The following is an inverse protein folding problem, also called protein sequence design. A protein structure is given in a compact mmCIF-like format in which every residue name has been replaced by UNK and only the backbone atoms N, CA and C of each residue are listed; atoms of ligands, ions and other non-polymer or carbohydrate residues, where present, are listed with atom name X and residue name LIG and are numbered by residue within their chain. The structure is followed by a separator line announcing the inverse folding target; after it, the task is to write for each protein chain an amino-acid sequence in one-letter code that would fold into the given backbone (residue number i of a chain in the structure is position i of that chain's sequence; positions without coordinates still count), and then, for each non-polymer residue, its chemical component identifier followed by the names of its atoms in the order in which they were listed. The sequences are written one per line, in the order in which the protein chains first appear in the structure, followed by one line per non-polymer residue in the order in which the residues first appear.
data_IF_649029421460
#
_entry.id   IF_649029421460
#
_cell.length_a   1.000
_cell.length_b   1.000
_cell.length_c   1.000
_cell.angle_alpha   90.00
_cell.angle_beta   90.00
_cell.angle_gamma   90.00
#
_symmetry.space_group_name_H-M   'P 1'
#
loop_
_entity.id
_entity.type
_entity.pdbx_description
1 polymer ?
#
# COMPACT_ATOMS: atom_id res chain seq x y z
N UNK A 1 1.12 8.80 -13.26
CA UNK A 1 1.49 8.16 -11.98
C UNK A 1 2.10 7.12 -12.68
N UNK A 2 3.38 6.59 -12.56
CA UNK A 2 4.45 5.54 -13.14
C UNK A 2 4.58 4.82 -12.06
N UNK A 3 4.51 3.39 -12.08
CA UNK A 3 5.64 2.89 -11.36
C UNK A 3 7.05 2.35 -11.70
N UNK A 4 7.72 3.38 -10.90
CA UNK A 4 9.19 2.74 -11.13
C UNK A 4 10.14 1.65 -9.93
N UNK A 5 10.68 1.14 -11.08
CA UNK A 5 11.23 -0.02 -9.84
C UNK A 5 12.67 0.54 -9.09
N UNK A 6 12.88 1.57 -8.35
CA UNK A 6 14.21 2.67 -8.16
C UNK A 6 14.13 2.04 -6.32
N UNK A 7 15.05 2.37 -5.74
CA UNK A 7 15.35 1.71 -4.64
C UNK A 7 16.02 0.30 -4.55
N UNK A 8 15.55 0.29 -2.48
CA UNK A 8 16.15 -1.12 -2.21
C UNK A 8 15.16 -1.75 -3.00
N UNK A 9 15.69 -3.40 -3.44
CA UNK A 9 15.08 -4.34 -3.92
C UNK A 9 14.33 -5.34 -2.81
N UNK A 10 14.62 -5.46 -1.41
CA UNK A 10 14.59 -6.22 -0.34
C UNK A 10 13.16 -5.40 0.28
N UNK A 11 13.68 -4.07 0.28
CA UNK A 11 12.43 -3.19 0.90
C UNK A 11 11.63 -3.29 0.35
N UNK A 12 11.16 -3.20 -0.87
CA UNK A 12 10.03 -2.79 -1.81
C UNK A 12 9.29 -4.57 -1.43
N UNK A 13 9.63 -5.51 -1.49
CA UNK A 13 9.42 -6.53 -1.43
C UNK A 13 8.31 -6.61 0.21
N UNK A 14 9.63 -6.44 1.29
CA UNK A 14 8.93 -6.55 2.31
C UNK A 14 7.46 -5.29 2.73
N UNK A 15 7.45 -4.34 1.79
CA UNK A 15 6.74 -3.30 1.94
C UNK A 15 5.49 -3.53 1.20
N UNK A 16 5.20 -4.27 0.33
CA UNK A 16 4.39 -5.02 -0.53
C UNK A 16 3.94 -6.27 0.44
N UNK A 17 4.81 -7.13 0.61
CA UNK A 17 3.72 -8.09 2.11
C UNK A 17 3.29 -7.62 3.19
N UNK A 18 4.06 -6.31 3.84
CA UNK A 18 3.19 -5.91 4.63
C UNK A 18 2.33 -5.39 4.53
N UNK A 19 1.67 -4.52 3.40
CA UNK A 19 0.72 -4.45 2.49
C UNK A 19 -0.42 -5.54 2.42
N UNK A 20 -0.03 -6.62 2.20
CA UNK A 20 -0.76 -7.44 2.22
C UNK A 20 -1.47 -7.95 3.49
N UNK A 21 -1.06 -7.90 4.58
CA UNK A 21 -1.01 -8.32 5.92
C UNK A 21 -2.60 -7.24 6.49
N UNK A 22 -1.72 -5.62 5.87
CA UNK A 22 -2.53 -4.44 6.68
C UNK A 22 -4.04 -4.22 5.41
N UNK A 23 -3.97 -5.08 4.30
CA UNK A 23 -5.61 -5.12 3.30
C UNK A 23 -6.43 -6.54 4.17
N UNK A 24 -5.84 -6.94 5.00
CA UNK A 24 -7.02 -7.98 5.92
C UNK A 24 -7.60 -7.35 6.84
N UNK A 25 -6.46 -6.53 7.62
CA UNK A 25 -6.79 -6.30 8.86
C UNK A 25 -7.47 -4.67 8.86
N UNK A 26 -7.42 -4.12 8.01
CA UNK A 26 -7.41 -2.34 7.87
C UNK A 26 -8.76 -2.44 7.10
N UNK A 27 -10.10 -1.62 7.38
CA UNK A 27 -10.90 -1.64 6.08
C UNK A 27 -10.71 -0.71 5.23
N UNK A 28 -10.11 0.75 5.41
CA UNK A 28 -9.52 1.69 4.41
C UNK A 28 -8.69 0.44 3.75
N UNK A 29 -7.93 -0.27 3.74
CA UNK A 29 -6.93 -0.73 3.05
C UNK A 29 -6.94 -1.51 2.30
N UNK A 30 -8.57 -2.61 2.76
CA UNK A 30 -8.86 -3.76 2.05
C UNK A 30 -10.04 -3.19 1.07
N UNK A 31 -10.59 -1.84 0.86
CA UNK A 31 -11.31 -1.03 0.03
C UNK A 31 -10.52 -0.46 -1.18
N UNK A 32 -9.57 0.15 -0.65
CA UNK A 32 -8.83 0.32 -1.59
C UNK A 32 -8.15 -0.29 -2.46
N UNK A 33 -7.64 -1.73 -2.11
CA UNK A 33 -6.61 -3.17 -2.60
C UNK A 33 -8.13 -3.21 -3.76
N UNK A 34 -9.52 -3.66 -3.24
CA UNK A 34 -10.23 -3.52 -3.70
C UNK A 34 -10.69 -2.74 -5.01
N UNK A 35 -10.89 -2.07 -4.76
CA UNK A 35 -10.57 -0.61 -5.51
C UNK A 35 -10.06 -0.89 -6.63
N UNK A 36 -8.33 -0.92 -6.90
CA UNK A 36 -7.60 -1.08 -7.43
C UNK A 36 -7.34 -2.36 -8.11
N UNK A 37 -8.13 -3.74 -7.24
CA UNK A 37 -7.89 -4.92 -8.01
C UNK A 37 -9.07 -4.77 -9.27
N UNK A 38 -9.91 -4.32 -9.48
CA UNK A 38 -11.02 -3.92 -10.14
C UNK A 38 -10.43 -3.07 -11.27
N UNK A 39 -9.74 -1.72 -10.99
CA UNK A 39 -9.55 -0.84 -12.21
C UNK A 39 -8.47 -1.88 -13.08
N UNK A 40 -8.02 -2.93 -12.12
CA UNK A 40 -6.34 -3.24 -12.97
C UNK A 40 -7.00 -4.69 -14.39
N UNK A 41 -6.44 -4.26 -15.07
CA UNK A 41 -7.31 -5.34 -17.03
C UNK A 41 -6.23 -6.51 -16.99
N UNK A 42 -4.76 -6.45 -16.42
CA UNK A 42 -3.78 -7.38 -16.17
C UNK A 42 -3.34 -7.30 -14.85
N UNK A 43 -2.41 -8.26 -14.50
CA UNK A 43 -1.97 -8.99 -13.11
C UNK A 43 -2.25 -8.24 -12.32
N UNK A 44 -4.03 -7.99 -11.88
CA UNK A 44 -4.39 -7.88 -11.04
C UNK A 44 -4.32 -7.34 -9.71
N UNK A 45 -3.89 -8.90 -9.19
CA UNK A 45 -3.51 -8.85 -7.84
C UNK A 45 -2.12 -8.34 -7.33
N UNK A 46 -0.70 -8.96 -8.25
CA UNK A 46 -0.04 -7.86 -8.02
C UNK A 46 0.23 -6.26 -8.38
N UNK A 47 -0.30 -5.61 -9.45
CA UNK A 47 -0.64 -4.04 -9.59
C UNK A 47 -1.38 -3.84 -8.03
N UNK A 48 -2.74 -4.55 -7.70
CA UNK A 48 -3.32 -3.76 -6.73
C UNK A 48 -2.47 -3.77 -5.42
N UNK A 49 -1.80 -4.94 -4.98
CA UNK A 49 -0.69 -4.88 -3.79
C UNK A 49 0.04 -3.60 -3.99
N UNK A 50 0.82 -3.63 -5.33
CA UNK A 50 1.91 -2.43 -5.42
C UNK A 50 1.31 -1.46 -5.11
N UNK A 51 -0.10 -1.01 -5.54
CA UNK A 51 -0.39 0.49 -5.03
C UNK A 51 -0.90 0.69 -3.87
N UNK A 52 -1.66 -0.59 -3.51
CA UNK A 52 -2.28 -0.54 -1.51
C UNK A 52 -0.34 0.24 -0.91
N UNK A 53 0.75 -1.09 -1.07
CA UNK A 53 2.19 -0.96 -1.09
C UNK A 53 2.20 0.76 -0.60
N UNK A 54 2.15 1.79 -2.34
CA UNK A 54 2.19 2.66 -2.17
C UNK A 54 1.85 3.76 -0.87
N UNK A 55 0.39 3.66 -0.95
CA UNK A 55 -0.44 3.94 -0.31
C UNK A 55 -0.29 3.99 1.28
N UNK A 56 0.21 2.63 1.79
CA UNK A 56 0.78 2.78 3.22
C UNK A 56 2.14 3.34 3.26
N UNK A 57 2.91 3.36 2.62
CA UNK A 57 4.06 4.14 2.11
C UNK A 57 4.25 5.85 2.53
N UNK A 58 3.10 6.16 1.89
CA UNK A 58 2.75 7.62 2.21
C UNK A 58 2.21 7.75 3.64
N UNK A 59 1.40 6.78 4.08
CA UNK A 59 0.90 7.21 5.33
C UNK A 59 1.76 7.28 6.57
N UNK A 60 2.97 6.21 6.19
CA UNK A 60 4.08 5.76 7.13
C UNK A 60 5.03 7.27 7.29
N UNK A 61 5.31 7.73 6.26
CA UNK A 61 5.95 9.29 5.82
C UNK A 61 5.07 10.06 6.58
N UNK A 62 3.91 10.16 6.44
CA UNK A 62 3.49 11.45 6.99
C UNK A 62 3.62 11.18 8.22
N UNK A 63 2.95 10.23 8.70
CA UNK A 63 3.44 10.28 10.28
C UNK A 63 4.93 10.30 10.70
N UNK A 64 5.98 9.82 10.41
CA UNK A 64 6.79 9.68 11.01
C UNK A 64 7.42 11.62 10.41
N UNK A 65 7.08 11.84 9.54
CA UNK A 65 7.42 13.10 8.82
C UNK A 65 6.68 14.42 10.09
N UNK A 66 5.42 14.40 10.14
CA UNK A 66 4.80 15.19 11.38
C UNK A 66 4.66 14.82 12.90
N UNK A 67 5.73 13.84 12.97
CA UNK A 67 5.74 12.59 14.13
C UNK A 67 4.42 12.76 14.81
N UNK A 68 3.40 12.43 14.44
CA UNK A 68 1.79 11.95 14.94
C UNK A 68 1.84 10.23 15.10
N UNK A 69 0.67 9.88 16.05
CA UNK A 69 0.36 8.87 16.21
C UNK A 69 -0.44 8.21 14.82
N UNK A 70 -0.59 7.14 14.36
CA UNK A 70 -1.19 6.47 13.93
C UNK A 70 -2.61 6.25 14.71
N UNK A 71 -3.81 6.84 13.62
CA UNK A 71 -5.36 6.45 14.23
C UNK A 71 -6.17 6.27 13.36
N UNK A 72 -6.61 4.77 13.17
CA UNK A 72 -7.45 4.00 12.69
C UNK A 72 -8.92 4.87 12.30
N UNK A 73 -9.13 5.56 11.01
CA UNK A 73 -10.39 6.01 10.76
C UNK A 73 -11.32 4.35 11.32
N UNK A 74 -12.39 5.25 12.21
CA UNK A 74 -13.66 4.02 12.34
C UNK A 74 -14.55 4.00 11.37
#
# INVERSE_FOLDING_TARGET
NQLTKKGNKYLRTYLVMAANGVKTYDPVYKEYYRKKYAEATTHKHMRALILTARKLVNLVYYLLKNNVPYVPMK
#
